data_IF_014148495645
#
_entry.id   IF_014148495645
#
_cell.length_a   1.000
_cell.length_b   1.000
_cell.length_c   1.000
_cell.angle_alpha   90.00
_cell.angle_beta   90.00
_cell.angle_gamma   90.00
#
_symmetry.space_group_name_H-M   'P 1'
#
loop_
_entity.id
_entity.type
_entity.pdbx_description
1 polymer ?
#
# COMPACT_ATOMS: atom_id res chain seq x y z
N UNK A 1 -4.14 -33.86 -12.92
CA UNK A 1 -3.84 -32.43 -12.78
C UNK A 1 -4.54 -31.14 -12.08
N UNK A 2 -4.25 -31.12 -10.99
CA UNK A 2 -5.14 -30.04 -10.16
C UNK A 2 -5.92 -28.99 -10.55
N UNK A 3 -7.02 -28.42 -10.01
CA UNK A 3 -7.78 -27.80 -10.95
C UNK A 3 -6.87 -26.53 -11.21
N UNK A 4 -7.29 -25.69 -11.98
CA UNK A 4 -7.15 -24.48 -11.91
C UNK A 4 -7.96 -23.32 -11.81
N UNK A 5 -7.77 -22.01 -11.32
CA UNK A 5 -8.49 -21.14 -10.50
C UNK A 5 -9.71 -21.07 -11.53
N UNK A 6 -10.89 -21.07 -11.26
CA UNK A 6 -12.09 -20.78 -12.16
C UNK A 6 -11.94 -19.60 -12.45
N UNK A 7 -12.00 -18.71 -13.19
CA UNK A 7 -12.70 -16.90 -13.45
C UNK A 7 -12.79 -16.48 -12.58
N UNK A 8 -13.71 -16.58 -12.01
CA UNK A 8 -14.32 -15.51 -10.46
C UNK A 8 -13.36 -15.64 -9.76
N UNK A 9 -12.85 -16.80 -9.72
CA UNK A 9 -11.60 -16.96 -8.15
C UNK A 9 -10.99 -16.24 -8.36
N UNK A 10 -9.97 -15.96 -9.59
CA UNK A 10 -8.65 -15.10 -9.98
C UNK A 10 -9.06 -13.45 -10.15
N UNK A 11 -10.48 -13.29 -10.43
CA UNK A 11 -11.37 -12.55 -10.17
C UNK A 11 -11.24 -11.31 -8.41
N UNK A 12 -11.75 -12.48 -7.76
CA UNK A 12 -11.75 -12.27 -6.42
C UNK A 12 -10.14 -12.11 -6.20
N UNK A 13 -9.65 -12.69 -6.37
CA UNK A 13 -8.19 -12.14 -5.57
C UNK A 13 -7.56 -11.21 -6.23
N UNK A 14 -7.48 -11.16 -7.44
CA UNK A 14 -7.24 -9.65 -8.13
C UNK A 14 -7.88 -8.41 -7.49
N UNK A 15 -9.37 -8.85 -7.53
CA UNK A 15 -10.24 -7.42 -6.65
C UNK A 15 -9.39 -7.37 -4.67
N UNK A 16 -8.62 -8.12 -4.84
CA UNK A 16 -8.12 -8.61 -3.35
C UNK A 16 -7.00 -7.89 -3.16
N UNK A 17 -6.13 -8.16 -4.42
CA UNK A 17 -4.91 -7.37 -4.47
C UNK A 17 -5.02 -6.13 -4.77
N UNK A 18 -5.92 -5.82 -5.54
CA UNK A 18 -6.31 -3.95 -5.67
C UNK A 18 -6.82 -3.48 -4.75
N UNK A 19 -7.76 -4.12 -3.94
CA UNK A 19 -8.64 -3.69 -2.79
C UNK A 19 -7.15 -3.57 -1.68
N UNK A 20 -6.38 -4.79 -1.41
CA UNK A 20 -5.49 -4.30 -0.12
C UNK A 20 -4.19 -2.84 -0.51
N UNK A 21 -4.00 -2.87 -1.92
CA UNK A 21 -2.80 -1.94 -1.85
C UNK A 21 -3.76 -0.07 -2.43
N UNK A 22 -4.51 -0.35 -3.04
CA UNK A 22 -5.45 0.84 -2.99
C UNK A 22 -5.64 1.89 -2.22
N UNK A 23 -5.04 2.42 -1.42
CA UNK A 23 -5.13 3.24 -0.37
C UNK A 23 -5.27 4.76 -0.48
N UNK A 24 -4.42 5.24 1.03
CA UNK A 24 -4.54 7.01 0.94
C UNK A 24 -3.74 7.63 -0.31
N UNK A 25 -2.42 7.34 -0.14
CA UNK A 25 -1.48 7.44 -1.10
C UNK A 25 -1.69 7.53 -2.98
N UNK A 26 -2.17 6.23 -3.28
CA UNK A 26 -2.72 5.93 -4.76
C UNK A 26 -3.76 6.77 -5.04
N UNK A 27 -4.68 7.63 -4.50
CA UNK A 27 -5.47 8.61 -4.77
C UNK A 27 -4.69 10.24 -5.00
N UNK A 28 -3.74 10.68 -4.06
CA UNK A 28 -2.93 11.90 -3.85
C UNK A 28 -2.08 11.90 -4.85
N UNK A 29 -1.35 10.90 -4.86
CA UNK A 29 -0.03 10.94 -5.59
C UNK A 29 0.21 11.00 -7.36
N UNK A 30 -1.32 10.36 -7.85
CA UNK A 30 -1.36 10.14 -9.07
C UNK A 30 -1.77 11.60 -9.94
N UNK A 31 -2.79 11.96 -8.64
CA UNK A 31 -3.87 13.42 -9.02
C UNK A 31 -2.40 14.63 -8.82
N UNK A 32 -1.65 14.68 -8.13
CA UNK A 32 -0.97 15.71 -8.16
C UNK A 32 0.30 15.87 -8.55
N UNK A 33 0.86 14.44 -9.07
CA UNK A 33 1.77 14.31 -10.38
C UNK A 33 0.86 15.06 -11.58
N UNK A 34 -0.26 14.30 -11.93
CA UNK A 34 -0.70 14.93 -13.11
C UNK A 34 -0.71 16.46 -13.17
N UNK A 35 -1.10 17.00 -12.03
CA UNK A 35 -0.92 18.55 -12.12
C UNK A 35 0.67 18.92 -12.20
N UNK A 36 1.69 18.69 -11.74
CA UNK A 36 2.97 19.10 -11.30
C UNK A 36 3.31 19.14 -12.34
N UNK A 37 3.19 17.75 -13.34
CA UNK A 37 3.72 17.54 -14.58
C UNK A 37 3.35 17.67 -15.59
N UNK A 38 2.16 18.44 -16.00
CA UNK A 38 1.39 18.95 -16.89
C UNK A 38 1.89 18.69 -18.24
N UNK A 39 2.47 19.75 -19.22
CA UNK A 39 2.69 18.57 -20.56
C UNK A 39 3.91 17.47 -20.60
N UNK A 40 4.54 17.17 -19.31
CA UNK A 40 5.09 16.05 -19.30
C UNK A 40 4.70 14.85 -18.23
N UNK A 41 3.24 14.64 -17.90
CA UNK A 41 2.53 13.96 -17.46
C UNK A 41 2.64 12.24 -17.88
N UNK A 42 3.03 12.29 -19.45
CA UNK A 42 3.14 11.02 -20.12
C UNK A 42 4.20 9.98 -19.33
N UNK A 43 5.54 10.74 -19.49
CA UNK A 43 6.81 10.37 -19.27
C UNK A 43 6.91 10.00 -17.56
N UNK A 44 6.08 10.88 -16.45
CA UNK A 44 5.85 11.16 -15.54
C UNK A 44 4.95 9.94 -14.73
N UNK A 45 3.62 9.64 -15.47
CA UNK A 45 3.08 8.47 -15.45
C UNK A 45 3.77 7.23 -15.10
N UNK A 46 4.13 7.12 -16.80
CA UNK A 46 5.00 5.94 -16.73
C UNK A 46 5.79 5.26 -16.11
N UNK A 47 6.50 6.36 -15.71
CA UNK A 47 7.48 6.37 -14.19
C UNK A 47 7.00 6.08 -13.02
N UNK A 48 5.73 6.56 -12.74
CA UNK A 48 4.81 6.32 -11.75
C UNK A 48 4.42 4.78 -11.70
N UNK A 49 3.86 4.40 -12.74
CA UNK A 49 3.33 2.77 -12.83
C UNK A 49 4.53 2.02 -12.48
N UNK A 50 5.75 1.82 -13.15
CA UNK A 50 6.87 1.33 -12.55
C UNK A 50 6.78 1.03 -11.46
N UNK A 51 7.06 1.68 -10.32
CA UNK A 51 7.26 1.51 -8.78
C UNK A 51 6.13 1.49 -8.33
N UNK A 52 4.61 2.37 -8.61
CA UNK A 52 3.57 1.94 -8.28
C UNK A 52 2.41 0.42 -8.50
N UNK A 53 3.20 0.14 -9.61
CA UNK A 53 1.93 -1.13 -10.00
C UNK A 53 3.11 -2.12 -9.97
N UNK A 54 4.48 -2.29 -10.92
CA UNK A 54 5.17 -3.02 -11.14
C UNK A 54 6.38 -3.69 -9.97
N UNK A 55 6.56 -2.89 -9.20
CA UNK A 55 7.26 -3.53 -7.94
C UNK A 55 6.28 -4.19 -6.75
N UNK A 56 5.05 -3.46 -6.62
CA UNK A 56 3.94 -4.64 -5.77
C UNK A 56 3.91 -6.13 -6.43
N UNK A 57 3.77 -5.95 -7.68
CA UNK A 57 3.36 -7.48 -8.26
C UNK A 57 4.38 -8.23 -8.35
N UNK A 58 5.78 -7.27 -8.56
CA UNK A 58 7.17 -8.38 -8.27
C UNK A 58 6.98 -8.96 -7.15
N UNK A 59 7.11 -8.21 -5.83
CA UNK A 59 7.09 -8.38 -5.05
C UNK A 59 5.74 -9.52 -4.39
N UNK A 60 4.46 -9.80 -5.00
CA UNK A 60 3.89 -10.69 -4.50
C UNK A 60 4.46 -12.00 -5.29
N UNK A 61 4.62 -11.89 -6.56
CA UNK A 61 5.26 -13.33 -7.73
C UNK A 61 6.81 -13.50 -6.55
N UNK A 62 7.50 -12.74 -6.05
CA UNK A 62 9.00 -13.52 -5.13
C UNK A 62 8.35 -13.80 -3.86
N UNK A 63 7.75 -13.73 -3.48
CA UNK A 63 6.72 -14.29 -2.16
C UNK A 63 6.17 -15.65 -2.57
N UNK A 64 5.37 -15.39 -3.67
CA UNK A 64 4.95 -16.86 -3.98
C UNK A 64 6.34 -18.04 -4.44
N UNK A 65 6.97 -17.61 -5.21
CA UNK A 65 8.46 -18.44 -5.63
C UNK A 65 9.14 -19.08 -4.46
N UNK A 66 9.44 -17.77 -3.76
CA UNK A 66 10.15 -18.40 -2.46
C UNK A 66 9.26 -19.48 -1.91
N UNK A 67 7.91 -19.20 -1.27
CA UNK A 67 7.59 -20.58 -0.77
C UNK A 67 7.38 -19.69 0.60
N UNK A 68 7.91 -18.71 0.74
CA UNK A 68 7.69 -18.25 2.09
C UNK A 68 6.77 -17.64 2.80
N UNK A 69 6.45 -17.96 4.37
CA UNK A 69 5.29 -17.52 4.87
C UNK A 69 5.05 -16.43 5.18
N UNK A 70 6.47 -15.30 5.67
CA UNK A 70 7.21 -14.32 6.30
C UNK A 70 7.93 -13.47 5.29
N UNK A 71 7.90 -12.56 5.52
CA UNK A 71 9.08 -11.40 5.15
C UNK A 71 9.98 -11.37 6.17
N UNK A 72 10.02 -12.74 6.88
CA UNK A 72 11.68 -12.97 8.04
C UNK A 72 12.02 -14.29 7.32
N UNK A 73 11.07 -15.28 6.87
CA UNK A 73 11.79 -16.33 6.24
C UNK A 73 12.48 -15.64 4.54
N UNK A 74 11.80 -15.05 3.91
CA UNK A 74 11.98 -14.30 3.02
C UNK A 74 13.52 -13.70 2.98
N UNK A 75 13.53 -13.13 4.04
CA UNK A 75 15.16 -12.36 4.22
C UNK A 75 16.19 -12.89 5.00
N UNK A 76 15.64 -14.32 5.69
CA UNK A 76 16.60 -15.10 6.56
C UNK A 76 18.01 -15.54 5.93
N UNK A 77 18.16 -15.59 4.56
CA UNK A 77 18.66 -16.01 3.95
C UNK A 77 20.38 -15.20 3.98
N UNK A 78 19.80 -14.14 4.07
CA UNK A 78 20.92 -13.25 4.15
C UNK A 78 22.06 -13.17 5.67
N UNK A 79 20.92 -13.03 6.98
CA UNK A 79 21.20 -13.39 7.79
C UNK A 79 20.15 -12.86 9.07
N UNK A 80 20.10 -14.48 10.20
CA UNK A 80 18.56 -13.93 11.54
C UNK A 80 18.83 -12.29 11.99
N UNK A 81 19.60 -12.05 12.35
CA UNK A 81 19.49 -10.38 12.59
C UNK A 81 19.13 -9.60 11.37
N UNK A 82 19.83 -9.69 10.57
CA UNK A 82 18.75 -8.51 9.48
C UNK A 82 17.15 -9.40 9.15
N UNK A 83 16.90 -10.38 9.21
CA UNK A 83 15.49 -10.79 8.48
C UNK A 83 14.58 -10.02 10.09
N UNK A 84 14.92 -10.09 10.88
CA UNK A 84 14.19 -9.33 11.90
C UNK A 84 14.32 -7.78 12.25
N UNK A 85 15.54 -7.30 11.81
CA UNK A 85 15.53 -5.82 11.54
C UNK A 85 14.89 -5.59 10.24
N UNK A 86 14.89 -5.82 9.42
CA UNK A 86 14.32 -6.18 8.22
C UNK A 86 12.83 -5.73 8.54
N UNK A 87 12.40 -7.08 8.70
CA UNK A 87 10.94 -7.50 9.24
C UNK A 87 10.47 -6.20 9.54
N UNK A 88 10.94 -6.04 11.11
CA UNK A 88 10.18 -4.98 12.53
C UNK A 88 10.43 -3.43 11.46
N UNK A 89 11.38 -3.03 10.84
CA UNK A 89 11.73 -1.79 10.46
C UNK A 89 10.58 -1.73 9.40
N UNK A 90 10.15 -2.72 8.20
CA UNK A 90 9.04 -2.45 7.00
C UNK A 90 7.88 -2.10 7.75
N UNK A 91 7.55 -3.42 8.84
CA UNK A 91 5.95 -3.17 9.60
C UNK A 91 6.28 -1.98 10.23
N UNK A 92 6.48 -1.57 10.57
CA UNK A 92 6.58 -0.56 11.72
C UNK A 92 6.42 0.60 10.62
N UNK A 93 7.20 0.91 9.51
CA UNK A 93 6.67 1.66 8.70
C UNK A 93 5.67 1.92 7.76
N UNK A 94 5.49 0.72 6.71
CA UNK A 94 4.32 0.54 6.56
C UNK A 94 2.65 0.69 7.51
N UNK A 95 3.43 0.15 9.10
CA UNK A 95 2.02 -0.20 9.91
C UNK A 95 2.19 1.02 10.48
N UNK A 96 1.68 1.14 11.91
CA UNK A 96 1.69 2.34 12.66
C UNK A 96 2.55 3.52 12.65
N UNK A 97 3.69 3.87 12.23
CA UNK A 97 4.81 5.10 12.23
C UNK A 97 3.97 5.49 10.97
N UNK A 98 3.72 5.13 9.72
CA UNK A 98 3.60 6.32 8.42
C UNK A 98 2.04 5.54 7.96
N UNK A 99 2.13 4.55 7.23
CA UNK A 99 0.81 4.12 6.50
C UNK A 99 -0.49 4.64 6.97
N UNK A 100 -0.54 3.80 8.09
CA UNK A 100 -1.94 3.84 8.85
C UNK A 100 -2.39 5.08 9.28
N UNK A 101 -1.48 5.70 9.97
CA UNK A 101 -1.87 7.44 10.65
C UNK A 101 -2.06 8.04 9.06
N UNK A 102 -0.94 7.66 8.26
CA UNK A 102 -1.86 8.74 6.70
C UNK A 102 -3.40 8.42 6.12
N UNK A 103 -3.42 7.14 6.45
CA UNK A 103 -4.89 6.67 6.09
C UNK A 103 -6.37 7.51 6.66
N UNK A 104 -6.01 7.73 7.66
CA UNK A 104 -6.95 8.63 8.45
C UNK A 104 -6.97 10.37 8.02
N UNK A 105 -5.58 10.87 8.17
CA UNK A 105 -5.51 12.10 8.17
C UNK A 105 -5.63 12.94 6.55
N UNK A 106 -5.55 11.48 5.63
CA UNK A 106 -5.88 11.44 4.14
C UNK A 106 -7.60 11.76 4.35
N UNK A 107 -8.19 10.75 4.87
CA UNK A 107 -9.50 10.39 5.17
C UNK A 107 -10.25 12.11 5.16
N UNK A 108 -9.56 12.76 6.21
CA UNK A 108 -10.30 13.91 7.24
C UNK A 108 -10.08 14.97 5.90
N UNK A 109 -8.39 15.33 5.46
CA UNK A 109 -8.23 16.25 4.98
C UNK A 109 -9.17 16.72 3.74
N UNK A 110 -8.75 15.44 2.75
CA UNK A 110 -9.41 15.17 1.52
C UNK A 110 -11.64 15.42 1.80
N UNK A 111 -11.72 14.25 2.63
CA UNK A 111 -12.93 13.93 2.83
C UNK A 111 -14.57 14.50 3.80
N UNK A 112 -13.69 15.07 5.09
CA UNK A 112 -14.14 15.70 5.98
C UNK A 112 -14.03 17.20 6.21
N UNK A 113 -12.56 17.73 5.86
CA UNK A 113 -12.56 19.24 6.09
C UNK A 113 -12.90 20.15 5.48
N UNK A 114 -13.32 19.83 4.02
CA UNK A 114 -14.39 20.50 2.85
C UNK A 114 -15.32 20.42 3.10
N UNK A 115 -16.33 19.33 4.42
CA UNK A 115 -17.53 19.33 4.98
C UNK A 115 -17.78 20.17 6.30
N UNK A 116 -16.69 19.80 6.93
CA UNK A 116 -16.77 20.27 8.42
C UNK A 116 -16.07 21.18 9.34
N UNK A 117 -14.88 21.69 8.38
CA UNK A 117 -13.98 22.80 8.27
C UNK A 117 -12.42 22.25 9.07
N UNK A 118 -11.80 23.00 9.17
CA UNK A 118 -10.23 22.25 9.70
C UNK A 118 -10.26 22.57 11.22
N UNK A 119 -9.15 22.24 11.99
CA UNK A 119 -9.30 22.10 13.00
C UNK A 119 -8.97 21.09 14.01
N UNK A 120 -8.02 20.88 15.01
CA UNK A 120 -7.25 19.93 15.54
C UNK A 120 -8.19 19.23 16.54
N UNK A 121 -9.16 19.88 17.17
CA UNK A 121 -10.59 19.19 17.82
C UNK A 121 -11.29 18.42 16.58
N UNK A 122 -11.33 18.50 15.74
CA UNK A 122 -12.93 17.90 14.28
C UNK A 122 -11.66 17.00 14.20
N UNK A 123 -10.24 17.13 13.71
CA UNK A 123 -9.08 16.30 13.60
C UNK A 123 -9.11 14.64 14.15
N UNK A 124 -9.12 15.40 15.60
CA UNK A 124 -9.35 14.40 16.85
C UNK A 124 -10.61 13.10 17.05
N UNK A 125 -11.81 14.01 16.81
CA UNK A 125 -12.86 13.32 16.43
C UNK A 125 -13.25 12.47 15.51
N UNK A 126 -12.58 12.94 14.31
CA UNK A 126 -12.82 12.46 13.22
C UNK A 126 -12.00 11.30 13.16
N UNK A 127 -10.89 10.82 13.69
CA UNK A 127 -9.66 10.12 14.03
C UNK A 127 -10.08 9.09 14.75
N UNK A 128 -10.44 9.52 15.80
CA UNK A 128 -11.16 8.21 16.45
C UNK A 128 -11.80 7.97 16.35
N UNK A 129 -13.01 8.65 15.60
CA UNK A 129 -14.46 7.67 15.11
C UNK A 129 -13.83 6.48 13.84
N UNK A 130 -12.88 6.61 13.46
CA UNK A 130 -12.30 6.15 11.98
C UNK A 130 -11.47 5.00 12.60
N UNK A 131 -10.51 5.52 13.88
CA UNK A 131 -9.74 4.07 14.60
C UNK A 131 -10.68 3.06 15.27
N UNK A 132 -11.65 4.06 16.03
CA UNK A 132 -12.45 3.20 16.39
C UNK A 132 -13.46 1.77 15.49
N UNK A 133 -13.68 2.27 13.90
CA UNK A 133 -14.15 1.47 13.18
C UNK A 133 -13.57 0.29 12.41
N UNK A 134 -12.39 1.13 12.39
CA UNK A 134 -11.14 -0.01 12.02
C UNK A 134 -10.86 -1.28 12.71
N UNK A 135 -10.83 -0.34 14.61
CA UNK A 135 -10.70 -1.27 15.63
C UNK A 135 -11.85 -2.80 15.58
N UNK A 136 -12.80 -2.72 15.03
CA UNK A 136 -14.12 -3.47 15.01
C UNK A 136 -13.66 -4.10 13.92
N UNK A 137 -12.87 -3.68 13.45
CA UNK A 137 -12.81 -4.56 11.75
C UNK A 137 -11.51 -5.65 11.96
N UNK A 138 -10.88 -4.80 12.22
CA UNK A 138 -9.15 -5.29 12.33
C UNK A 138 -9.19 -6.90 13.43
N UNK A 139 -10.39 -6.52 14.56
CA UNK A 139 -10.35 -7.25 15.87
C UNK A 139 -11.39 -8.90 15.55
N UNK A 140 -11.85 -8.56 13.99
CA UNK A 140 -12.44 -9.60 13.53
C UNK A 140 -11.75 -9.76 11.84
N UNK A 141 -10.24 -10.30 11.96
CA UNK A 141 -9.32 -11.05 10.69
C UNK A 141 -10.13 -12.03 10.01
N UNK A 142 -10.89 -12.72 10.61
CA UNK A 142 -11.15 -13.59 9.66
C UNK A 142 -12.64 -13.37 8.70
N UNK A 143 -12.79 -12.06 8.57
CA UNK A 143 -13.85 -11.55 7.55
C UNK A 143 -13.31 -10.79 6.85
N UNK A 144 -11.79 -10.39 6.75
CA UNK A 144 -11.11 -9.10 5.82
C UNK A 144 -11.12 -9.45 4.36
N UNK A 145 -11.28 -10.71 4.24
CA UNK A 145 -11.22 -10.72 2.85
C UNK A 145 -12.57 -10.23 1.66
N UNK A 146 -14.05 -10.83 2.84
CA UNK A 146 -14.69 -10.38 2.77
C UNK A 146 -15.27 -8.91 2.44
N UNK A 147 -15.16 -8.59 3.80
CA UNK A 147 -15.12 -6.86 3.28
C UNK A 147 -14.47 -5.86 2.50
N UNK A 148 -13.50 -6.66 2.16
CA UNK A 148 -12.34 -5.70 1.56
C UNK A 148 -13.05 -5.91 -0.04
N UNK A 149 -12.55 -7.10 -0.18
CA UNK A 149 -12.63 -7.69 -1.57
C UNK A 149 -13.60 -7.68 -1.84
N UNK A 150 -14.69 -8.53 -1.62
CA UNK A 150 -16.31 -8.17 -2.05
C UNK A 150 -17.05 -7.29 -2.05
N UNK A 151 -17.26 -6.36 -1.00
CA UNK A 151 -17.63 -5.14 -0.70
C UNK A 151 -17.62 -3.63 -0.81
N UNK A 152 -16.57 -3.25 -0.44
CA UNK A 152 -15.46 -2.09 -0.24
C UNK A 152 -14.80 -2.19 -1.88
N UNK A 153 -14.13 -2.56 -2.27
CA UNK A 153 -13.12 -2.55 -3.23
C UNK A 153 -14.27 -2.41 -4.81
N UNK A 154 -15.34 -3.09 -4.88
CA UNK A 154 -16.08 -2.81 -5.63
C UNK A 154 -17.11 -1.58 -5.65
N UNK A 155 -17.79 -1.22 -4.75
CA UNK A 155 -18.04 0.33 -4.14
C UNK A 155 -17.16 1.44 -4.29
N UNK A 156 -16.10 1.18 -4.15
CA UNK A 156 -14.97 2.34 -4.00
C UNK A 156 -14.84 2.54 -5.57
N UNK A 157 -14.87 1.63 -6.40
CA UNK A 157 -14.13 1.38 -7.77
C UNK A 157 -15.80 2.29 -8.50
N UNK A 158 -16.71 1.83 -8.01
CA UNK A 158 -18.23 2.20 -8.80
C UNK A 158 -17.92 3.94 -8.27
N UNK A 159 -17.67 4.48 -7.10
CA UNK A 159 -17.72 5.76 -6.68
C UNK A 159 -16.78 6.44 -7.65
N UNK A 160 -15.24 5.67 -7.51
CA UNK A 160 -13.92 6.58 -8.34
C UNK A 160 -14.31 6.76 -9.85
N UNK A 161 -14.88 5.35 -10.65
CA UNK A 161 -15.28 5.45 -11.56
C UNK A 161 -16.27 6.49 -12.24
N UNK A 162 -17.33 7.21 -11.26
CA UNK A 162 -18.23 7.90 -12.07
C UNK A 162 -17.50 9.24 -11.88
N UNK A 163 -16.16 9.80 -10.95
CA UNK A 163 -15.46 10.84 -10.88
C UNK A 163 -14.50 10.74 -12.18
N UNK A 164 -14.19 9.72 -12.49
CA UNK A 164 -13.03 9.53 -13.99
C UNK A 164 -14.07 9.95 -15.42
N UNK A 165 -15.39 9.04 -14.77
CA UNK A 165 -16.11 8.92 -16.56
C UNK A 165 -16.48 11.03 -16.50
N UNK A 166 -16.88 11.34 -15.27
CA UNK A 166 -16.93 13.10 -15.73
C UNK A 166 -16.14 13.75 -16.02
N UNK A 167 -14.53 13.46 -15.38
CA UNK A 167 -13.62 14.17 -16.03
C UNK A 167 -13.17 13.85 -17.63
N UNK A 168 -13.17 12.43 -18.06
CA UNK A 168 -12.88 12.30 -19.75
C UNK A 168 -14.07 12.84 -20.59
N UNK A 169 -15.50 12.76 -19.93
CA UNK A 169 -16.44 13.03 -20.70
C UNK A 169 -15.99 14.78 -21.17
N UNK A 170 -15.88 15.46 -19.91
CA UNK A 170 -16.02 16.92 -19.86
C UNK A 170 -14.70 17.06 -19.14
N UNK A 171 -13.62 17.40 -19.92
CA UNK A 171 -12.03 17.64 -19.29
C UNK A 171 -12.12 19.13 -19.13
N UNK A 172 -11.45 19.21 -17.95
CA UNK A 172 -11.92 20.83 -17.52
C UNK A 172 -10.65 21.88 -18.29
N UNK A 173 -9.84 21.25 -18.90
CA UNK A 173 -9.28 21.91 -20.05
C UNK A 173 -8.93 20.71 -21.22
N UNK A 174 -9.32 21.83 -22.16
CA UNK A 174 -9.18 21.07 -23.86
C UNK A 174 -8.06 21.66 -24.80
N UNK A 175 -7.68 22.68 -23.92
CA UNK A 175 -6.27 22.75 -24.80
C UNK A 175 -5.22 22.65 -24.54
N UNK A 176 -3.79 23.03 -24.92
CA UNK A 176 -2.30 22.65 -24.32
C UNK A 176 -2.25 22.54 -22.83
N UNK A 177 -1.47 21.21 -22.53
CA UNK A 177 -1.37 21.48 -21.09
C UNK A 177 -0.15 22.16 -20.80
N UNK A 178 -0.17 22.92 -19.75
CA UNK A 178 0.76 23.68 -19.01
C UNK A 178 1.99 23.42 -18.80
N UNK A 179 3.11 23.67 -19.05
CA UNK A 179 4.73 24.02 -18.45
C UNK A 179 5.13 22.92 -17.68
N UNK A 180 5.81 22.02 -17.79
CA UNK A 180 5.98 21.26 -16.24
C UNK A 180 6.42 21.68 -15.09
N UNK A 181 6.00 21.76 -13.49
CA UNK A 181 6.98 22.50 -12.91
C UNK A 181 8.61 21.77 -13.16
N UNK A 182 9.52 22.99 -11.94
CA UNK A 182 10.86 22.44 -11.82
C UNK A 182 10.60 21.07 -11.51
N UNK A 183 10.52 20.30 -10.65
CA UNK A 183 10.45 19.14 -10.19
C UNK A 183 10.59 18.30 -11.23
N UNK A 184 9.63 18.38 -12.52
CA UNK A 184 9.39 17.40 -13.56
C UNK A 184 10.11 17.63 -14.75
N UNK A 185 10.56 19.08 -15.11
CA UNK A 185 11.08 19.94 -16.12
C UNK A 185 12.22 18.80 -17.01
N UNK A 186 13.08 18.57 -15.64
CA UNK A 186 14.23 17.47 -16.11
C UNK A 186 14.33 16.50 -15.58
N UNK A 187 13.44 15.58 -15.77
CA UNK A 187 13.55 14.17 -15.44
C UNK A 187 12.24 13.59 -15.12
N UNK A 188 11.05 14.17 -15.81
CA UNK A 188 9.62 13.40 -15.53
C UNK A 188 9.76 11.74 -15.31
N UNK A 189 10.34 11.28 -15.97
CA UNK A 189 10.07 10.04 -15.57
C UNK A 189 10.21 9.65 -14.24
N UNK A 190 12.23 9.62 -13.88
CA UNK A 190 12.76 9.62 -12.51
C UNK A 190 11.54 9.94 -11.55
N UNK A 191 11.18 11.35 -11.40
CA UNK A 191 10.42 11.66 -10.75
C UNK A 191 9.33 11.00 -10.41
N UNK A 192 8.61 10.60 -11.36
CA UNK A 192 7.46 9.81 -11.35
C UNK A 192 7.62 8.30 -10.52
N UNK A 193 8.71 7.86 -10.81
CA UNK A 193 9.43 6.43 -9.81
C UNK A 193 9.47 6.99 -8.51
N UNK A 194 9.99 7.93 -8.02
CA UNK A 194 9.85 8.30 -6.90
C UNK A 194 8.71 8.68 -6.45
N UNK A 195 7.56 9.55 -7.13
CA UNK A 195 6.38 9.44 -6.57
C UNK A 195 5.55 8.37 -6.26
N UNK A 196 5.54 7.21 -7.20
CA UNK A 196 5.26 5.96 -7.49
C UNK A 196 5.35 4.94 -6.48
N UNK A 197 6.90 5.40 -5.96
CA UNK A 197 7.57 4.51 -4.66
C UNK A 197 6.97 5.25 -3.51
N UNK A 198 6.57 6.66 -3.09
CA UNK A 198 5.64 7.38 -2.25
C UNK A 198 4.88 6.65 -1.82
N UNK A 199 3.67 6.16 -2.60
CA UNK A 199 2.15 4.85 -2.55
C UNK A 199 2.82 4.02 -1.46
N UNK A 200 4.16 3.80 -0.94
CA UNK A 200 4.44 2.90 -0.10
C UNK A 200 3.97 1.27 -0.53
N UNK A 201 3.52 0.86 -1.98
CA UNK A 201 2.84 -0.17 -2.17
C UNK A 201 4.05 -1.40 -2.58
N UNK A 202 5.28 -0.65 -2.68
CA UNK A 202 6.49 -1.69 -2.90
C UNK A 202 6.39 -2.54 -1.64
N UNK A 203 6.72 -1.85 -0.82
CA UNK A 203 6.97 -2.20 0.71
C UNK A 203 5.94 -3.07 1.11
N UNK A 204 4.48 -2.91 1.14
CA UNK A 204 3.16 -3.44 1.31
C UNK A 204 3.57 -4.38 0.42
N UNK A 205 3.65 -4.90 -0.38
CA UNK A 205 3.49 -6.20 -1.11
C UNK A 205 4.10 -6.97 -0.48
N UNK A 206 5.36 -7.10 0.24
CA UNK A 206 5.78 -7.89 0.91
C UNK A 206 4.66 -8.60 2.16
N UNK A 207 4.54 -7.52 2.86
CA UNK A 207 3.68 -7.51 3.83
C UNK A 207 2.34 -8.49 3.43
N UNK A 208 1.55 -7.82 2.16
CA UNK A 208 0.08 -8.23 1.85
C UNK A 208 0.32 -9.37 1.10
N UNK A 209 1.68 -9.45 0.88
CA UNK A 209 1.57 -10.69 -0.08
C UNK A 209 1.41 -12.47 0.71
N UNK A 210 1.71 -12.46 1.82
CA UNK A 210 1.37 -13.28 2.74
C UNK A 210 -0.21 -13.38 3.20
N UNK A 211 -0.97 -12.68 3.44
CA UNK A 211 -2.44 -12.75 3.16
C UNK A 211 -3.14 -12.99 1.77
N UNK A 212 -2.19 -12.62 0.54
CA UNK A 212 -2.83 -12.81 -0.73
C UNK A 212 -2.66 -14.33 -0.71
N UNK A 213 -0.91 -15.17 -0.32
CA UNK A 213 -1.01 -16.32 -0.76
C UNK A 213 -1.75 -17.22 0.37
N UNK A 214 -2.35 -16.72 1.84
CA UNK A 214 -3.28 -17.10 2.43
C UNK A 214 -4.49 -17.55 2.00
N UNK A 215 -4.83 -15.83 1.33
CA UNK A 215 -6.74 -16.01 0.77
C UNK A 215 -6.11 -17.43 -0.85
N UNK A 216 -5.16 -17.35 -1.70
CA UNK A 216 -4.87 -18.38 -2.31
C UNK A 216 -5.22 -20.02 -2.06
N UNK A 217 -4.47 -20.08 -1.12
CA UNK A 217 -4.47 -21.49 -0.46
C UNK A 217 -5.78 -21.76 0.10
N UNK A 218 -6.69 -20.71 0.34
CA UNK A 218 -8.24 -21.52 1.01
C UNK A 218 -9.15 -21.62 -0.36
N UNK A 219 -8.55 -20.99 -1.48
CA UNK A 219 -8.86 -21.14 -2.75
C UNK A 219 -8.45 -22.45 -3.54
N UNK A 220 -7.43 -23.27 -2.94
CA UNK A 220 -7.37 -24.69 -3.12
C UNK A 220 -5.92 -24.71 -3.91
N UNK A 221 -5.67 -23.48 -4.15
CA UNK A 221 -3.67 -23.39 -4.81
C UNK A 221 -2.74 -24.06 -3.75
N UNK A 222 -2.24 -25.46 -4.72
CA UNK A 222 -1.05 -26.03 -3.21
C UNK A 222 0.12 -26.11 -4.69
N UNK A 223 1.01 -25.61 -3.90
CA UNK A 223 3.16 -25.96 -4.57
C UNK A 223 3.13 -24.74 -4.79
N UNK A 224 4.40 -24.82 -4.90
CA UNK A 224 5.02 -23.23 -4.74
C UNK A 224 4.96 -22.39 -6.70
N UNK A 225 5.40 -23.47 -7.51
CA UNK A 225 5.02 -22.79 -8.88
C UNK A 225 3.77 -22.37 -9.67
N UNK A 226 2.54 -23.53 -8.98
CA UNK A 226 1.29 -22.82 -9.48
C UNK A 226 0.50 -21.85 -8.53
N UNK A 227 1.04 -21.63 -7.37
CA UNK A 227 0.91 -20.51 -6.27
C UNK A 227 1.62 -19.13 -7.36
N UNK A 228 2.82 -18.80 -7.75
CA UNK A 228 3.34 -17.77 -8.66
C UNK A 228 2.94 -17.80 -9.61
N UNK A 229 2.11 -18.51 -10.65
CA UNK A 229 1.09 -18.47 -11.73
C UNK A 229 -0.09 -17.82 -11.41
N UNK A 230 -0.63 -18.25 -10.16
CA UNK A 230 -2.01 -17.73 -10.05
C UNK A 230 -1.92 -16.24 -9.28
N UNK A 231 -1.13 -16.58 -8.54
CA UNK A 231 -0.89 -14.99 -7.91
C UNK A 231 -0.27 -13.95 -8.98
N UNK A 232 0.62 -14.31 -9.73
CA UNK A 232 0.87 -13.55 -11.00
C UNK A 232 -0.28 -13.14 -11.94
N UNK A 233 -1.12 -13.84 -12.24
CA UNK A 233 -2.16 -13.34 -12.74
C UNK A 233 -3.02 -12.69 -12.50
N UNK A 234 -3.29 -12.71 -10.83
CA UNK A 234 -4.08 -11.98 -10.15
C UNK A 234 -3.55 -10.65 -10.17
N UNK A 235 -2.43 -10.54 -9.67
CA UNK A 235 -1.19 -9.57 -9.54
C UNK A 235 -0.81 -8.06 -10.81
N UNK A 236 -1.10 -9.41 -11.87
CA UNK A 236 -0.93 -8.57 -13.37
C UNK A 236 -2.91 -7.77 -13.70
N UNK A 237 -3.43 -8.32 -13.05
CA UNK A 237 -5.23 -8.04 -13.20
C UNK A 237 -5.23 -7.10 -12.47
N UNK A 238 -5.01 -7.59 -10.88
CA UNK A 238 -5.43 -6.22 -10.03
C UNK A 238 -4.38 -4.76 -10.39
N UNK A 239 -2.84 -4.92 -10.76
CA UNK A 239 -2.18 -4.01 -11.57
C UNK A 239 -2.91 -2.98 -12.48
N UNK A 240 -3.05 -4.43 -13.61
CA UNK A 240 -3.40 -3.43 -14.57
C UNK A 240 -4.84 -2.58 -14.05
N UNK A 241 -5.59 -3.03 -13.33
CA UNK A 241 -6.81 -2.03 -12.94
C UNK A 241 -5.74 -0.81 -12.26
N UNK A 242 -5.14 -0.96 -11.42
CA UNK A 242 -4.29 0.15 -10.69
C UNK A 242 -4.04 1.11 -11.66
N UNK A 243 -3.02 0.37 -12.74
CA UNK A 243 -2.48 1.33 -13.57
C UNK A 243 -3.06 2.19 -14.38
N UNK A 244 -4.59 1.70 -14.93
CA UNK A 244 -5.53 2.40 -15.53
C UNK A 244 -6.38 3.34 -14.24
N UNK A 245 -6.68 3.09 -13.12
CA UNK A 245 -6.91 4.15 -12.19
C UNK A 245 -6.16 5.25 -12.19
N UNK A 246 -4.84 4.96 -11.90
CA UNK A 246 -3.59 6.01 -11.63
C UNK A 246 -3.42 6.83 -12.93
N UNK A 247 -3.73 6.13 -14.52
CA UNK A 247 -3.34 7.15 -15.41
C UNK A 247 -4.40 7.82 -15.20
N UNK A 248 -5.51 7.59 -15.43
CA UNK A 248 -7.35 8.48 -15.32
C UNK A 248 -7.05 9.85 -14.15
N UNK A 249 -6.72 9.27 -13.01
CA UNK A 249 -6.14 10.42 -11.86
C UNK A 249 -5.51 11.29 -11.97
N UNK A 250 -3.42 10.54 -12.92
CA UNK A 250 -2.98 11.79 -12.77
C UNK A 250 -3.39 12.57 -14.61
N UNK A 251 -4.32 12.41 -15.32
CA UNK A 251 -4.75 12.85 -16.14
C UNK A 251 -5.86 14.04 -16.13
N UNK A 252 -6.69 13.43 -14.84
CA UNK A 252 -7.59 14.46 -13.66
C UNK A 252 -6.72 15.32 -13.41
N UNK A 253 -5.44 15.21 -12.66
CA UNK A 253 -4.56 15.86 -12.75
C UNK A 253 -4.13 17.18 -13.28
N UNK A 254 -3.90 16.67 -14.67
CA UNK A 254 -3.11 17.63 -15.79
C UNK A 254 -3.96 18.56 -16.25
N UNK A 255 -5.11 18.14 -16.42
CA UNK A 255 -6.16 18.78 -17.24
C UNK A 255 -6.70 19.66 -15.83
N UNK A 256 -6.69 19.76 -14.64
CA UNK A 256 -7.15 20.35 -13.66
C UNK A 256 -6.18 21.79 -13.46
N UNK A 257 -5.29 21.63 -13.92
CA UNK A 257 -4.26 22.61 -13.95
C UNK A 257 -4.09 24.58 -13.88
N UNK A 258 -5.43 24.30 -14.55
CA UNK A 258 -5.39 25.71 -15.45
C UNK A 258 -6.68 26.23 -14.24
N UNK A 259 -7.79 25.42 -13.98
CA UNK A 259 -8.61 25.55 -13.36
C UNK A 259 -8.31 25.92 -11.59
N UNK A 260 -7.09 25.01 -11.02
CA UNK A 260 -6.90 24.80 -9.91
C UNK A 260 -5.48 24.69 -9.59
N UNK A 261 -4.82 25.81 -9.87
CA UNK A 261 -3.02 25.89 -10.16
C UNK A 261 -3.06 26.22 -8.59
N UNK A 262 -3.95 26.64 -7.68
CA UNK A 262 -3.53 26.70 -6.18
C UNK A 262 -3.47 25.86 -5.50
N UNK A 263 -4.09 24.51 -5.82
CA UNK A 263 -4.36 23.27 -5.16
C UNK A 263 -2.88 22.63 -4.46
N UNK A 264 -3.35 22.57 -3.14
CA UNK A 264 -2.11 22.85 -1.96
C UNK A 264 -1.73 20.98 -2.25
N UNK A 265 -2.24 19.82 -3.02
CA UNK A 265 -1.80 18.58 -3.07
C UNK A 265 -2.76 18.15 -3.94
N UNK A 266 -2.52 17.14 -4.40
CA UNK A 266 -3.33 16.34 -5.37
C UNK A 266 -4.44 15.53 -4.70
N UNK A 267 -4.68 16.00 -3.49
CA UNK A 267 -6.41 15.28 -2.72
C UNK A 267 -7.33 16.61 -2.97
N UNK A 268 -6.91 17.68 -2.63
CA UNK A 268 -6.79 19.09 -3.11
C UNK A 268 -7.70 19.24 -4.48
N UNK A 269 -6.33 18.93 -5.10
CA UNK A 269 -6.81 18.44 -6.71
C UNK A 269 -8.19 18.07 -6.85
N UNK A 270 -8.31 16.62 -6.42
CA UNK A 270 -9.34 15.64 -6.42
C UNK A 270 -10.68 16.14 -5.97
N UNK A 271 -10.77 16.86 -4.54
CA UNK A 271 -11.60 17.56 -4.30
C UNK A 271 -12.12 18.30 -4.88
N UNK A 272 -11.19 19.81 -5.12
CA UNK A 272 -12.02 20.64 -6.47
C UNK A 272 -12.32 19.84 -7.74
N UNK A 273 -11.90 19.14 -8.04
CA UNK A 273 -12.39 18.80 -9.20
C UNK A 273 -13.95 17.68 -9.05
N UNK A 274 -14.02 17.17 -8.00
CA UNK A 274 -15.31 16.49 -7.37
C UNK A 274 -16.81 17.66 -7.56
N UNK A 275 -16.19 18.79 -7.05
CA UNK A 275 -17.07 19.84 -6.97
C UNK A 275 -17.24 20.93 -8.00
N UNK A 276 -16.13 20.33 -8.95
CA UNK A 276 -16.17 21.14 -10.21
C UNK A 276 -17.68 20.04 -11.10
N UNK A 277 -17.35 18.97 -10.95
CA UNK A 277 -18.11 18.25 -11.96
C UNK A 277 -19.49 17.76 -11.18
N UNK A 278 -19.77 17.92 -9.87
CA UNK A 278 -20.67 17.36 -9.24
C UNK A 278 -21.63 18.29 -8.47
N UNK A 279 -20.80 19.67 -8.58
CA UNK A 279 -21.05 20.66 -7.49
C UNK A 279 -21.12 20.23 -5.94
N UNK A 280 -22.35 20.61 -5.20
CA UNK A 280 -22.59 20.24 -3.79
C UNK A 280 -22.33 18.46 -3.35
N UNK A 281 -23.10 18.18 -4.27
CA UNK A 281 -22.87 15.98 -4.21
C UNK A 281 -21.14 15.70 -4.43
N UNK A 282 -20.51 16.47 -5.21
CA UNK A 282 -19.14 15.94 -5.61
C UNK A 282 -18.25 16.00 -4.44
N UNK A 283 -18.70 16.94 -3.65
CA UNK A 283 -17.83 16.90 -1.98
C UNK A 283 -18.70 15.56 -1.09
N UNK A 284 -19.40 15.33 -1.16
CA UNK A 284 -19.98 14.10 -0.32
C UNK A 284 -19.76 12.48 -1.13
N UNK A 285 -18.88 12.74 -2.59
CA UNK A 285 -18.67 11.73 -3.33
C UNK A 285 -17.46 11.18 -2.90
N UNK A 286 -16.31 12.42 -3.25
CA UNK A 286 -14.65 12.63 -3.17
C UNK A 286 -14.61 12.02 -1.71
N UNK A 287 -15.83 12.71 -0.53
CA UNK A 287 -15.74 12.26 0.57
C UNK A 287 -15.69 10.29 1.22
N UNK A 288 -16.39 9.93 0.74
CA UNK A 288 -17.29 8.76 0.57
C UNK A 288 -15.79 8.00 0.02
N UNK A 289 -15.51 8.31 -1.38
CA UNK A 289 -13.96 7.32 -1.90
C UNK A 289 -12.91 7.63 -1.00
N UNK A 290 -12.97 8.69 -0.68
CA UNK A 290 -11.64 8.75 0.08
C UNK A 290 -11.61 7.87 1.34
N UNK A 291 -12.51 8.21 2.01
CA UNK A 291 -12.85 7.47 3.38
C UNK A 291 -13.07 5.70 3.42
N UNK A 292 -13.57 5.43 2.48
CA UNK A 292 -14.20 3.64 1.59
C UNK A 292 -12.66 3.24 1.64
N UNK A 293 -11.92 4.13 0.27
CA UNK A 293 -9.85 3.89 0.22
C UNK A 293 -9.13 3.49 1.53
N UNK A 294 -9.51 4.41 1.94
CA UNK A 294 -8.39 4.56 3.05
C UNK A 294 -8.56 3.47 4.19
N UNK A 295 -10.44 3.68 4.65
CA UNK A 295 -10.25 2.61 5.89
C UNK A 295 -10.12 1.27 5.20
N UNK A 296 -10.23 0.45 4.20
CA UNK A 296 -9.70 -0.68 3.73
C UNK A 296 -8.31 -0.90 3.86
N UNK A 297 -7.58 0.26 3.77
CA UNK A 297 -6.30 -0.20 3.79
C UNK A 297 -5.60 -0.27 4.68
N UNK A 298 -6.39 0.59 6.06
CA UNK A 298 -5.96 0.76 7.09
C UNK A 298 -6.37 -0.52 7.92
N UNK A 299 -7.47 -1.18 7.58
CA UNK A 299 -8.03 -2.30 8.19
C UNK A 299 -6.69 -3.57 8.19
N UNK A 300 -6.17 -3.39 6.63
CA UNK A 300 -5.76 -4.38 6.10
C UNK A 300 -4.49 -4.40 6.66
N UNK A 301 -3.57 -3.46 6.68
CA UNK A 301 -1.95 -2.97 7.30
C UNK A 301 -2.28 -3.32 8.71
N UNK A 302 -3.05 -3.12 9.31
CA UNK A 302 -3.45 -3.11 11.02
C UNK A 302 -3.51 -4.79 11.47
N UNK A 303 -4.41 -5.41 10.51
CA UNK A 303 -4.34 -6.81 10.24
C UNK A 303 -2.72 -7.14 10.03
N UNK A 304 -2.25 -7.16 9.13
CA UNK A 304 -0.95 -7.89 8.68
C UNK A 304 0.22 -7.54 9.61
N UNK A 305 0.09 -6.10 10.15
CA UNK A 305 1.17 -5.55 10.66
C UNK A 305 1.02 -6.70 12.52
N UNK A 306 -0.07 -6.77 12.95
CA UNK A 306 -0.85 -6.97 14.28
C UNK A 306 -0.19 -8.78 14.10
N UNK A 307 -0.69 -9.92 12.83
CA UNK A 307 -0.32 -11.07 12.78
C UNK A 307 0.71 -11.61 12.59
N UNK A 308 1.81 -10.14 11.99
CA UNK A 308 3.54 -10.39 12.12
C UNK A 308 4.17 -10.33 13.68
N UNK A 309 3.42 -9.04 14.07
CA UNK A 309 4.41 -8.89 15.69
C UNK A 309 3.59 -9.91 16.39
N UNK A 310 2.88 -10.37 16.80
CA UNK A 310 2.15 -11.81 17.35
C UNK A 310 2.97 -13.11 17.40
N UNK A 311 3.21 -13.20 16.17
CA UNK A 311 4.32 -14.34 15.71
C UNK A 311 5.51 -13.97 16.07
N UNK A 312 5.84 -12.57 15.73
CA UNK A 312 7.56 -13.01 15.80
C UNK A 312 7.83 -12.36 17.71
N UNK A 313 7.41 -11.63 18.59
CA UNK A 313 6.91 -11.11 19.46
C UNK A 313 6.21 -11.75 20.70
N UNK A 314 6.77 -11.99 22.27
CA UNK A 314 5.76 -12.15 23.39
C UNK A 314 4.62 -11.59 22.93
N UNK A 315 2.95 -11.98 23.15
CA UNK A 315 1.97 -11.13 23.66
C UNK A 315 0.99 -11.60 22.66
N UNK A 316 -0.97 -11.07 22.92
CA UNK A 316 -1.26 -11.30 22.19
C UNK A 316 -1.58 -10.59 20.86
N UNK A 317 -2.63 -11.18 20.42
CA UNK A 317 -2.95 -10.40 18.82
C UNK A 317 -3.41 -8.90 19.29
N UNK A 318 -4.69 -9.22 20.00
CA UNK A 318 -5.11 -8.02 20.51
C UNK A 318 -4.79 -7.11 21.52
N UNK A 319 -3.18 -7.25 21.92
CA UNK A 319 -2.52 -5.91 22.67
C UNK A 319 -1.61 -5.97 21.40
N UNK A 320 -0.83 -6.49 20.31
CA UNK A 320 -0.26 -5.56 19.44
C UNK A 320 -1.13 -4.67 18.28
N UNK A 321 -2.56 -5.41 18.16
CA UNK A 321 -3.71 -4.63 17.62
C UNK A 321 -3.49 -3.34 18.64
N UNK A 322 -4.14 -3.17 19.83
CA UNK A 322 -4.53 -2.11 20.55
C UNK A 322 -3.09 -0.97 20.60
N UNK A 323 -1.86 -1.68 20.59
CA UNK A 323 -1.23 -0.68 20.61
C UNK A 323 -0.27 -0.25 19.01
N UNK A 324 -1.01 -0.99 17.99
CA UNK A 324 -0.89 -0.23 16.77
C UNK A 324 -2.39 0.52 16.42
N UNK A 325 -2.99 0.65 16.99
CA UNK A 325 -4.42 1.57 16.92
C UNK A 325 -4.30 2.82 17.42
N UNK A 326 -3.72 2.40 18.95
CA UNK A 326 -3.41 3.90 19.83
C UNK A 326 -1.95 4.77 19.30
N UNK A 327 -0.94 3.66 18.50
CA UNK A 327 0.15 4.61 18.09
C UNK A 327 0.27 5.49 16.88
N UNK A 328 -0.93 4.75 15.98
CA UNK A 328 -1.10 5.33 14.88
C UNK A 328 -2.34 6.36 15.03
N UNK A 329 -3.01 6.08 16.07
CA UNK A 329 -4.40 7.60 16.50
C UNK A 329 -3.27 8.54 16.91
N UNK A 330 -2.49 8.42 17.62
CA UNK A 330 -1.91 10.06 17.80
C UNK A 330 -0.81 10.15 17.05
N UNK A 331 -0.40 9.86 16.17
CA UNK A 331 0.63 10.42 14.87
C UNK A 331 -0.44 10.98 14.10
N UNK A 332 -1.83 9.96 13.91
CA UNK A 332 -2.48 11.07 12.56
C UNK A 332 -3.10 12.27 12.95
N UNK A 333 -3.05 12.82 14.52
CA UNK A 333 -3.17 13.74 15.03
C UNK A 333 -2.16 15.36 14.94
N UNK A 334 -1.37 14.46 14.15
CA UNK A 334 -0.10 15.30 14.02
C UNK A 334 -0.10 16.14 12.68
N UNK A 335 -1.30 15.49 12.10
CA UNK A 335 -1.34 16.47 10.23
C UNK A 335 -0.51 15.57 9.35
N UNK A 336 -0.88 15.60 8.04
CA UNK A 336 -0.37 14.67 7.06
C UNK A 336 0.66 15.26 6.21
N UNK A 337 1.10 16.52 6.35
CA UNK A 337 2.31 17.05 6.35
C UNK A 337 3.71 16.30 7.01
N UNK A 338 3.30 16.57 8.33
CA UNK A 338 4.36 15.61 9.31
C UNK A 338 4.41 14.53 9.05
N UNK A 339 3.50 13.71 8.14
CA UNK A 339 3.74 12.02 8.28
C UNK A 339 4.12 11.77 7.12
N UNK A 340 4.19 12.75 5.96
CA UNK A 340 4.41 12.64 4.32
C UNK A 340 6.08 13.15 4.75
N UNK A 341 6.53 14.02 5.14
CA UNK A 341 7.29 14.77 5.96
C UNK A 341 8.77 13.74 6.47
N UNK A 342 8.49 12.91 7.23
CA UNK A 342 8.87 12.25 8.16
C UNK A 342 9.14 10.47 7.45
N UNK A 343 8.12 10.56 6.41
CA UNK A 343 8.00 9.23 6.02
C UNK A 343 9.11 8.60 4.63
N UNK A 344 9.89 9.93 4.20
CA UNK A 344 10.40 10.16 3.24
C UNK A 344 11.92 9.39 3.66
N UNK A 345 12.32 9.83 4.39
CA UNK A 345 13.36 9.79 4.44
C UNK A 345 13.71 8.18 5.48
N UNK A 346 12.83 7.81 5.73
CA UNK A 346 12.53 6.43 6.13
C UNK A 346 12.61 5.51 5.20
N UNK A 347 11.65 5.73 3.99
CA UNK A 347 11.95 4.96 2.89
C UNK A 347 13.07 4.43 2.28
N UNK A 348 13.77 6.02 2.41
CA UNK A 348 14.71 6.20 1.73
C UNK A 348 16.16 5.01 2.03
N UNK A 349 16.43 4.95 4.03
CA UNK A 349 16.52 4.45 4.71
C UNK A 349 16.78 2.64 4.45
N UNK A 350 15.23 2.41 4.55
CA UNK A 350 15.01 1.25 4.14
C UNK A 350 15.31 0.64 3.01
N UNK A 351 15.44 1.38 1.63
CA UNK A 351 15.80 0.94 0.74
C UNK A 351 17.37 0.89 0.48
N UNK A 352 18.32 1.83 0.74
CA UNK A 352 19.73 1.67 0.68
C UNK A 352 19.95 0.82 2.22
N UNK A 353 19.15 0.41 2.99
CA UNK A 353 19.91 -0.69 4.04
C UNK A 353 19.74 -2.03 3.45
N UNK A 354 18.17 -2.54 2.56
CA UNK A 354 18.23 -3.52 1.82
C UNK A 354 19.48 -3.67 0.74
N UNK A 355 19.73 -2.87 0.01
CA UNK A 355 20.41 -2.91 -1.39
C UNK A 355 21.81 -3.14 -0.15
N UNK A 356 22.23 -2.57 0.30
CA UNK A 356 23.40 -2.63 0.97
C UNK A 356 23.59 -4.03 1.97
N UNK A 357 22.68 -4.82 2.32
CA UNK A 357 22.34 -5.83 2.71
C UNK A 357 22.62 -6.99 1.49
N UNK A 358 22.00 -7.03 0.57
CA UNK A 358 21.97 -7.51 -0.31
C UNK A 358 23.25 -7.93 -1.42
N UNK A 359 24.33 -6.90 -1.15
CA UNK A 359 25.30 -6.28 -1.72
C UNK A 359 26.55 -7.67 -0.85
N UNK A 360 26.44 -7.69 0.03
CA UNK A 360 26.87 -8.63 1.27
C UNK A 360 27.19 -10.20 0.50
N UNK A 361 28.86 -10.55 0.58
CA UNK A 361 29.43 -11.75 -0.32
C UNK A 361 27.96 -12.84 0.77
N UNK A 362 27.70 -13.81 0.22
CA UNK A 362 26.96 -15.13 0.70
C UNK A 362 28.58 -15.81 1.18
N UNK A 363 28.02 -16.17 2.20
CA UNK A 363 29.42 -17.20 2.78
C UNK A 363 28.81 -18.63 2.06
N UNK A 364 30.37 -18.89 1.50
CA UNK A 364 30.11 -20.30 0.51
C UNK A 364 29.48 -21.35 1.77
N UNK A 365 28.71 -22.03 0.79
CA UNK A 365 28.02 -23.42 1.53
C UNK A 365 28.79 -23.82 2.28
N UNK A 366 30.18 -24.47 2.07
CA UNK A 366 30.95 -25.01 2.45
C UNK A 366 31.64 -24.82 4.04
N UNK A 367 31.50 -23.85 4.58
CA UNK A 367 31.64 -23.64 5.72
C UNK A 367 30.35 -23.40 6.43
N UNK A 368 29.47 -24.40 6.73
CA UNK A 368 28.53 -24.05 7.90
C UNK A 368 28.45 -25.98 8.18
N UNK A 369 29.46 -26.55 7.68
CA UNK A 369 29.47 -28.37 7.87
C UNK A 369 30.27 -28.28 8.94
N UNK A 370 30.81 -27.08 9.42
CA UNK A 370 31.87 -27.09 10.66
C UNK A 370 32.01 -27.37 11.71
N UNK A 371 31.01 -28.00 12.42
CA UNK A 371 30.64 -27.98 13.81
C UNK A 371 31.19 -29.50 14.12
N UNK A 372 32.29 -29.10 14.77
CA UNK A 372 32.61 -30.25 15.94
C UNK A 372 31.98 -31.14 16.02
N UNK A 373 31.81 -32.00 15.84
CA UNK A 373 30.57 -33.60 17.09
C UNK A 373 31.41 -33.47 18.13
N UNK A 374 31.21 -32.76 19.29
CA UNK A 374 32.24 -33.34 20.28
C UNK A 374 31.95 -34.69 20.38
N UNK A 375 32.99 -35.55 20.72
CA UNK A 375 32.71 -37.41 21.19
C UNK A 375 32.37 -37.25 22.56
N UNK A 376 31.24 -37.80 22.52
CA UNK A 376 31.01 -38.42 23.86
C UNK A 376 31.81 -39.28 24.46
N UNK A 377 32.05 -38.92 25.44
CA UNK A 377 32.93 -40.54 26.11
C UNK A 377 31.90 -41.36 26.64
N UNK A 378 32.25 -42.46 25.73
CA UNK A 378 31.57 -43.41 26.56
C UNK A 378 31.90 -43.94 28.33
N UNK A 379 31.13 -43.98 28.74
CA UNK A 379 31.25 -44.58 30.25
C UNK A 379 30.74 -45.96 30.46
N UNK A 380 31.63 -47.13 30.31
CA UNK A 380 31.13 -48.33 30.13
C UNK A 380 30.81 -49.13 31.91
N UNK A 381 29.79 -49.43 31.46
CA UNK A 381 29.14 -49.78 32.80
C UNK A 381 29.86 -51.25 33.25
N UNK A 382 30.33 -51.71 34.42
CA UNK A 382 30.62 -52.55 35.09
C UNK A 382 30.39 -52.41 36.47
N UNK A 383 29.67 -53.21 36.93
CA UNK A 383 29.50 -53.74 38.29
C UNK A 383 28.05 -52.98 38.90
#
# INVERSE_FOLDING_TARGET
MPPRLRPGQTLLLASLVFGLFFGAGNLIFPAGLGRDAGAAVTPATLGFLVTAVGLPVLGIVASAVTGARSVREMTAPVSRRFAVAFTCLLYLTIGPLFAIPRTATVSYEIGVAPLAGDGGLRLLGFTAAFFAVAAVAAFRPGRLMEWVGRYLTPAFLVLLGALVAAAVVAPMSTGALPSPTPAYADGALVRGLLDGYNTMDALASLAFAVVIVDAARRLGVTGPRRMAVELGKAGLLGGAAMAVVYASLAYVGATSHGAFAQAANGGDVLARSASHFFGAAGVYLIAAIVVVACLKTCIGLIVACTEMFAEMFPGSYRLWASLFLVVSFALANLGLEAIIAWSVPALVGLVVGTLAAASRPRPRRGEREAIPVTAGHGRTAAD
#
